data_IF_155916798769
#
_entry.id   IF_155916798769
#
_cell.length_a   1.000
_cell.length_b   1.000
_cell.length_c   1.000
_cell.angle_alpha   90.00
_cell.angle_beta   90.00
_cell.angle_gamma   90.00
#
_symmetry.space_group_name_H-M   'P 1'
#
loop_
_entity.id
_entity.type
_entity.pdbx_description
1 polymer ?
#
# COMPACT_ATOMS: atom_id res chain seq x y z
N UNK A 1 28.24 -28.79 -17.72
CA UNK A 1 28.85 -27.37 -17.88
C UNK A 1 27.52 -26.48 -17.64
N UNK A 2 27.53 -25.96 -16.37
CA UNK A 2 26.69 -25.11 -16.40
C UNK A 2 26.97 -23.48 -16.83
N UNK A 3 26.11 -23.36 -17.71
CA UNK A 3 26.84 -21.72 -18.28
C UNK A 3 26.32 -20.33 -17.21
N UNK A 4 27.23 -20.32 -16.21
CA UNK A 4 26.37 -19.36 -15.34
C UNK A 4 26.08 -17.87 -15.69
N UNK A 5 25.02 -17.72 -16.65
CA UNK A 5 24.94 -16.48 -17.15
C UNK A 5 24.36 -15.56 -16.06
N UNK A 6 25.76 -15.53 -15.11
CA UNK A 6 25.22 -14.03 -14.15
C UNK A 6 25.91 -12.81 -14.49
N UNK A 7 25.63 -11.51 -15.17
CA UNK A 7 25.72 -10.52 -15.34
C UNK A 7 25.56 -9.68 -14.22
N UNK A 8 26.66 -9.54 -13.78
CA UNK A 8 26.42 -8.83 -12.38
C UNK A 8 26.41 -7.62 -13.09
N UNK A 9 25.53 -7.01 -12.53
CA UNK A 9 24.87 -5.54 -12.74
C UNK A 9 26.02 -4.60 -11.89
N UNK A 10 26.65 -3.83 -12.33
CA UNK A 10 26.75 -2.31 -11.32
C UNK A 10 25.89 -1.46 -11.08
N UNK A 11 26.34 -1.26 -9.32
CA UNK A 11 25.61 -0.19 -8.82
C UNK A 11 25.19 1.05 -9.17
N UNK A 12 26.12 1.45 -10.78
CA UNK A 12 25.75 2.31 -11.57
C UNK A 12 24.95 2.37 -12.50
N UNK A 13 24.74 0.78 -12.91
CA UNK A 13 23.62 0.25 -14.29
C UNK A 13 22.50 0.30 -13.46
N UNK A 14 22.23 -0.26 -11.72
CA UNK A 14 20.99 -0.05 -11.26
C UNK A 14 20.75 1.10 -11.24
N UNK A 15 21.40 2.56 -10.69
CA UNK A 15 20.79 3.61 -10.44
C UNK A 15 20.19 4.45 -11.80
N UNK A 16 21.19 4.09 -13.08
CA UNK A 16 21.12 4.67 -14.25
C UNK A 16 19.79 4.28 -14.97
N UNK A 17 19.57 2.60 -14.44
CA UNK A 17 18.29 2.46 -14.93
C UNK A 17 16.89 2.80 -14.26
N UNK A 18 16.79 3.02 -12.95
CA UNK A 18 15.88 3.38 -11.61
C UNK A 18 15.65 4.49 -12.06
N UNK A 19 17.01 5.66 -12.76
CA UNK A 19 16.46 7.16 -12.88
C UNK A 19 16.13 7.36 -14.35
N UNK A 20 16.20 6.42 -14.83
CA UNK A 20 14.74 6.01 -16.51
C UNK A 20 13.54 6.05 -16.21
N UNK A 21 13.27 5.11 -15.03
CA UNK A 21 11.92 5.05 -14.59
C UNK A 21 11.27 6.26 -14.24
N UNK A 22 12.21 6.85 -13.00
CA UNK A 22 11.25 7.79 -12.03
C UNK A 22 10.41 8.39 -12.44
N UNK A 23 10.45 8.99 -14.12
CA UNK A 23 9.72 10.08 -14.65
C UNK A 23 8.33 9.14 -14.84
N UNK A 24 8.32 7.80 -15.16
CA UNK A 24 6.84 7.14 -15.61
C UNK A 24 6.53 6.92 -14.38
N UNK A 25 6.97 6.81 -13.49
CA UNK A 25 6.70 6.37 -11.95
C UNK A 25 5.95 7.45 -11.23
N UNK A 26 6.65 8.92 -11.15
CA UNK A 26 6.33 9.91 -11.20
C UNK A 26 4.38 10.51 -11.57
N UNK A 27 4.75 10.24 -13.17
CA UNK A 27 3.12 10.67 -13.70
C UNK A 27 2.21 9.02 -13.31
N UNK A 28 3.05 8.15 -13.24
CA UNK A 28 1.45 6.88 -12.64
C UNK A 28 1.36 7.17 -11.24
N UNK A 29 1.88 7.78 -10.78
CA UNK A 29 1.28 8.61 -8.92
C UNK A 29 0.37 9.24 -9.11
N UNK A 30 1.10 10.24 -10.20
CA UNK A 30 -0.15 11.62 -10.31
C UNK A 30 -0.93 11.64 -11.17
N UNK A 31 -1.31 10.54 -11.48
CA UNK A 31 -2.38 10.26 -12.73
C UNK A 31 -3.85 10.58 -11.94
N UNK A 32 -4.36 10.98 -13.12
CA UNK A 32 -5.99 11.08 -12.42
C UNK A 32 -6.72 9.83 -11.96
N UNK A 33 -7.65 9.03 -11.19
CA UNK A 33 -8.46 8.14 -10.77
C UNK A 33 -9.84 8.46 -11.15
N UNK A 34 -10.64 7.27 -11.43
CA UNK A 34 -11.76 7.16 -11.39
C UNK A 34 -12.64 7.49 -10.06
N UNK A 35 -13.58 8.62 -10.45
CA UNK A 35 -14.51 9.17 -9.57
C UNK A 35 -15.28 7.73 -8.20
N UNK A 36 -15.50 6.72 -8.90
CA UNK A 36 -16.01 5.85 -8.26
C UNK A 36 -15.43 4.48 -7.69
N UNK A 37 -14.70 4.02 -6.57
CA UNK A 37 -14.60 2.32 -6.61
C UNK A 37 -15.77 2.27 -5.42
N UNK A 38 -16.13 0.75 -5.86
CA UNK A 38 -16.89 -0.33 -5.36
C UNK A 38 -16.24 -0.85 -4.15
N UNK A 39 -15.02 -0.97 -4.07
CA UNK A 39 -13.89 -1.65 -3.36
C UNK A 39 -12.72 -1.44 -3.28
N UNK A 40 -11.92 -1.30 -2.43
CA UNK A 40 -10.61 -0.50 -1.88
C UNK A 40 -10.04 -1.42 -1.40
N UNK A 41 -9.02 -1.89 -1.05
CA UNK A 41 -8.03 -2.85 -0.10
C UNK A 41 -7.26 -1.94 0.03
N UNK A 42 -6.57 -1.68 1.27
CA UNK A 42 -5.55 -0.82 1.89
C UNK A 42 -4.43 -1.91 3.32
N UNK A 43 -3.56 -1.99 2.53
CA UNK A 43 -2.82 -3.54 3.05
C UNK A 43 -1.11 -2.70 2.74
N UNK A 44 -0.55 -3.26 3.81
CA UNK A 44 0.84 -2.86 4.30
C UNK A 44 1.42 -4.43 3.94
N UNK A 45 2.79 -4.43 3.52
CA UNK A 45 3.46 -5.00 3.03
C UNK A 45 4.90 -4.55 3.89
N UNK A 46 5.00 -5.25 5.11
CA UNK A 46 6.18 -5.36 5.38
C UNK A 46 7.78 -5.81 5.13
N UNK A 47 8.97 -5.17 4.90
CA UNK A 47 10.19 -5.55 4.75
C UNK A 47 11.00 -4.88 5.53
N UNK A 48 12.62 -5.87 5.38
CA UNK A 48 13.75 -5.17 6.17
C UNK A 48 14.30 -4.46 5.25
N UNK A 49 15.30 -3.53 5.97
CA UNK A 49 16.45 -3.36 5.19
C UNK A 49 17.27 -2.47 5.63
N UNK A 50 18.86 -2.25 5.15
CA UNK A 50 19.46 -2.05 6.34
C UNK A 50 19.56 -0.19 5.89
N UNK A 51 19.74 0.16 7.36
CA UNK A 51 19.98 1.95 7.23
C UNK A 51 21.32 2.26 6.94
N UNK A 52 21.32 3.32 7.08
CA UNK A 52 22.66 4.27 6.67
C UNK A 52 23.01 3.76 8.11
N UNK A 53 23.28 3.18 8.75
CA UNK A 53 24.12 2.77 10.69
C UNK A 53 24.47 1.47 10.27
N UNK A 54 24.08 0.59 9.50
CA UNK A 54 24.18 -0.78 8.63
C UNK A 54 22.99 -1.55 9.69
N UNK A 55 22.58 -0.97 10.34
CA UNK A 55 21.42 -1.54 11.73
C UNK A 55 19.86 -2.42 10.54
N UNK A 56 19.27 -3.30 10.77
CA UNK A 56 18.32 -3.65 10.20
C UNK A 56 16.88 -3.13 10.70
N UNK A 57 16.20 -2.57 9.79
CA UNK A 57 15.23 -1.69 10.06
C UNK A 57 13.72 -2.09 9.24
N UNK A 58 12.57 -2.07 9.94
CA UNK A 58 11.68 -2.49 9.35
C UNK A 58 10.94 -1.33 8.87
N UNK A 59 10.56 -2.16 7.20
CA UNK A 59 10.02 -0.72 6.73
C UNK A 59 8.44 -1.51 5.70
N UNK A 60 7.57 -0.36 5.82
CA UNK A 60 6.33 -1.16 5.12
C UNK A 60 5.87 0.07 3.74
N UNK A 61 5.51 -0.86 2.69
CA UNK A 61 4.68 -0.28 1.39
C UNK A 61 3.71 -0.44 1.87
N UNK A 62 2.61 0.54 1.77
CA UNK A 62 0.90 0.61 1.74
C UNK A 62 0.75 0.55 0.48
N UNK A 63 0.56 -0.26 0.17
CA UNK A 63 -0.71 -0.46 -1.25
C UNK A 63 -2.47 -0.06 -1.06
N UNK A 64 -2.81 1.00 -2.32
CA UNK A 64 -4.06 1.18 -2.10
C UNK A 64 -4.59 0.17 -3.66
N UNK A 65 -5.82 -0.53 -3.32
CA UNK A 65 -5.87 -1.32 -5.15
C UNK A 65 -7.59 -1.11 -4.83
N UNK A 66 -7.99 -0.61 -6.18
CA UNK A 66 -9.45 -0.63 -6.24
C UNK A 66 -9.84 -1.81 -7.10
N UNK A 67 -11.26 -1.97 -7.19
CA UNK A 67 -12.12 -2.09 -8.32
C UNK A 67 -12.62 -1.05 -8.76
N UNK A 68 -12.44 -0.97 -10.06
CA UNK A 68 -13.68 0.13 -10.78
C UNK A 68 -15.05 -0.59 -10.67
N UNK A 69 -15.80 -0.04 -11.73
CA UNK A 69 -17.00 0.15 -11.93
C UNK A 69 -17.25 -1.33 -13.06
N UNK A 70 -16.40 -1.28 -13.94
CA UNK A 70 -16.53 -2.65 -14.66
C UNK A 70 -15.79 -4.06 -14.10
N UNK A 71 -15.14 -3.70 -13.14
CA UNK A 71 -14.61 -5.29 -12.14
C UNK A 71 -13.00 -5.22 -12.10
N UNK A 72 -12.35 -4.05 -13.17
CA UNK A 72 -11.06 -4.43 -13.18
C UNK A 72 -10.19 -3.55 -12.09
N UNK A 73 -9.50 -5.04 -11.66
CA UNK A 73 -8.90 -4.23 -10.16
C UNK A 73 -7.74 -3.77 -11.06
N UNK A 74 -7.08 -2.28 -10.28
CA UNK A 74 -6.50 -1.53 -10.39
C UNK A 74 -5.77 -0.90 -9.00
N UNK A 75 -3.91 -0.82 -8.98
CA UNK A 75 -3.64 -0.29 -8.02
C UNK A 75 -3.78 1.30 -8.22
N UNK A 76 -3.94 1.70 -6.81
CA UNK A 76 -4.21 2.89 -6.93
C UNK A 76 -3.35 3.66 -6.35
N UNK A 77 -2.64 3.43 -5.74
CA UNK A 77 -1.21 4.49 -5.02
C UNK A 77 -0.01 3.32 -4.18
N UNK A 78 0.48 3.52 -4.15
CA UNK A 78 1.97 3.07 -3.13
C UNK A 78 2.81 4.36 -2.66
N UNK A 79 2.47 3.82 -1.15
CA UNK A 79 2.82 4.81 0.01
C UNK A 79 4.17 4.20 0.49
N UNK A 80 5.22 4.61 1.48
CA UNK A 80 6.00 4.64 2.56
C UNK A 80 5.90 5.84 3.50
N UNK A 81 5.54 4.94 4.54
CA UNK A 81 6.03 5.89 5.99
C UNK A 81 7.03 4.83 7.01
N UNK A 82 7.55 5.98 7.55
CA UNK A 82 8.22 5.56 8.95
C UNK A 82 7.27 5.30 10.06
N UNK A 83 6.04 5.89 9.92
CA UNK A 83 4.96 5.85 11.54
C UNK A 83 4.13 5.76 10.39
N UNK A 84 3.21 4.77 11.18
CA UNK A 84 1.84 4.05 11.02
C UNK A 84 1.38 4.95 12.25
N UNK A 85 0.08 5.85 11.50
CA UNK A 85 -0.59 6.63 12.44
C UNK A 85 -2.23 7.16 11.56
N UNK A 86 -2.42 7.73 12.52
CA UNK A 86 -3.94 8.68 11.69
C UNK A 86 -3.82 9.34 10.40
N UNK A 87 -2.82 10.32 10.95
CA UNK A 87 -2.50 11.38 9.99
C UNK A 87 -1.61 10.46 8.39
N UNK A 88 -1.13 9.55 8.80
CA UNK A 88 -0.58 8.91 7.37
C UNK A 88 -1.71 8.45 6.68
N UNK A 89 -2.53 7.82 6.95
CA UNK A 89 -4.02 7.37 6.38
C UNK A 89 -4.87 8.46 6.06
N UNK A 90 -5.01 9.53 7.08
CA UNK A 90 -6.01 11.15 6.27
C UNK A 90 -4.74 11.45 5.08
N UNK A 91 -3.47 11.66 5.19
CA UNK A 91 -2.72 12.19 3.98
C UNK A 91 -3.05 10.60 2.72
N UNK A 92 -3.22 9.70 2.86
CA UNK A 92 -3.65 8.47 1.73
C UNK A 92 -4.51 8.30 1.50
N UNK A 93 -5.55 9.34 1.75
CA UNK A 93 -6.83 9.34 1.56
C UNK A 93 -6.91 10.55 0.93
N UNK A 94 -6.42 11.33 1.38
CA UNK A 94 -6.65 13.06 0.85
C UNK A 94 -5.93 13.09 -0.73
N UNK A 95 -4.72 11.88 -0.91
CA UNK A 95 -4.23 12.02 -1.82
C UNK A 95 -5.40 11.41 -2.90
N UNK A 96 -5.79 10.21 -2.48
CA UNK A 96 -7.11 9.78 -3.52
C UNK A 96 -7.98 10.58 -3.64
N UNK A 97 -8.54 11.24 -3.16
CA UNK A 97 -9.45 12.78 -3.32
C UNK A 97 -8.95 13.49 -4.22
N UNK A 98 -7.68 13.80 -4.57
CA UNK A 98 -6.99 14.84 -5.22
C UNK A 98 -7.15 14.65 -6.38
N UNK A 99 -6.74 13.63 -6.47
CA UNK A 99 -6.87 12.25 -7.85
C UNK A 99 -7.89 12.38 -8.66
N UNK A 100 -9.12 12.72 -7.45
CA UNK A 100 -10.41 12.45 -8.20
C UNK A 100 -11.39 11.60 -8.20
N UNK A 101 -11.04 10.79 -6.40
CA UNK A 101 -11.54 9.62 -5.80
C UNK A 101 -13.20 10.41 -5.11
N UNK A 102 -14.15 10.30 -5.62
CA UNK A 102 -15.12 11.41 -5.03
C UNK A 102 -15.73 9.91 -4.12
N UNK A 103 -16.19 8.95 -4.30
CA UNK A 103 -16.78 8.00 -3.51
C UNK A 103 -15.58 6.74 -3.51
N UNK A 104 -16.01 5.78 -2.55
CA UNK A 104 -15.63 4.50 -2.05
C UNK A 104 -16.56 3.81 -1.12
N UNK A 105 -17.55 2.87 -1.97
CA UNK A 105 -18.52 2.32 -1.03
C UNK A 105 -18.20 0.89 0.03
N UNK A 106 -16.62 0.30 -0.01
CA UNK A 106 -16.43 -0.73 1.04
C UNK A 106 -15.13 -0.52 0.88
N UNK A 107 -14.07 -0.05 1.73
CA UNK A 107 -12.59 0.01 1.93
C UNK A 107 -12.40 -1.05 3.04
N UNK A 108 -11.43 -2.28 2.45
CA UNK A 108 -11.12 -3.46 3.25
C UNK A 108 -10.14 -2.76 3.99
N UNK A 109 -9.78 -2.97 5.03
CA UNK A 109 -8.56 -2.87 5.98
C UNK A 109 -8.29 -3.50 7.22
N UNK A 110 -6.61 -3.35 7.29
CA UNK A 110 -6.16 -4.18 8.57
C UNK A 110 -7.03 -3.52 9.52
N UNK A 111 -6.51 -4.42 11.05
CA UNK A 111 -7.10 -3.85 11.71
C UNK A 111 -6.27 -2.75 12.88
N UNK A 112 -5.61 -1.81 11.90
CA UNK A 112 -4.68 -0.78 12.38
C UNK A 112 -5.71 0.76 13.45
N UNK A 113 -5.33 0.66 14.39
CA UNK A 113 -6.28 2.07 15.17
C UNK A 113 -6.00 3.23 14.16
N UNK A 114 -7.82 3.94 14.24
CA UNK A 114 -7.36 5.12 14.25
C UNK A 114 -7.53 5.17 12.50
N UNK A 115 -7.53 3.77 11.66
CA UNK A 115 -7.67 4.24 10.02
C UNK A 115 -9.67 3.91 9.77
N UNK A 116 -10.07 3.15 10.40
CA UNK A 116 -11.77 3.88 10.12
C UNK A 116 -12.52 5.18 10.55
N UNK A 117 -11.48 5.99 11.18
CA UNK A 117 -11.99 7.19 11.31
C UNK A 117 -11.15 8.34 10.75
N UNK A 118 -10.01 7.69 9.71
CA UNK A 118 -9.57 8.80 8.85
C UNK A 118 -10.55 8.26 7.71
N UNK A 119 -10.93 7.31 7.69
CA UNK A 119 -11.66 6.73 6.16
C UNK A 119 -13.12 7.63 6.33
N UNK A 120 -13.86 7.40 7.80
CA UNK A 120 -14.85 7.99 7.58
C UNK A 120 -14.80 10.04 7.85
N UNK A 121 -13.64 10.31 8.19
CA UNK A 121 -13.57 11.85 7.77
C UNK A 121 -13.04 12.28 6.69
N UNK A 122 -12.90 11.63 5.55
CA UNK A 122 -12.58 11.71 4.20
C UNK A 122 -14.27 11.23 3.08
N UNK A 123 -14.26 9.96 3.87
CA UNK A 123 -15.57 9.30 2.52
C UNK A 123 -16.42 8.75 4.07
N UNK A 124 -17.43 9.75 4.34
CA UNK A 124 -18.41 9.54 5.66
C UNK A 124 -19.18 7.97 5.18
N UNK A 125 -19.47 7.82 4.19
CA UNK A 125 -20.42 7.13 3.20
C UNK A 125 -19.82 5.44 2.98
N UNK A 126 -18.62 5.46 3.51
CA UNK A 126 -17.53 4.10 3.16
C UNK A 126 -18.03 3.23 4.06
N UNK A 127 -18.86 2.01 3.94
CA UNK A 127 -18.71 1.12 4.51
C UNK A 127 -17.19 0.56 4.97
N UNK A 128 -16.87 0.56 5.92
CA UNK A 128 -15.54 -0.18 6.52
C UNK A 128 -15.61 -1.54 6.61
N UNK A 129 -14.81 -2.67 6.32
CA UNK A 129 -14.61 -3.80 6.52
C UNK A 129 -13.65 -4.14 6.67
N UNK A 130 -13.53 -5.06 7.90
CA UNK A 130 -12.14 -5.68 8.36
C UNK A 130 -11.41 -6.98 7.28
N UNK A 131 -10.33 -6.52 7.01
CA UNK A 131 -9.65 -7.95 6.43
C UNK A 131 -9.84 -9.31 7.26
N UNK A 132 -10.67 -9.97 6.40
CA UNK A 132 -11.05 -11.74 6.66
C UNK A 132 -9.37 -12.30 7.12
N UNK A 133 -8.77 -12.00 6.23
CA UNK A 133 -7.31 -12.81 6.36
C UNK A 133 -6.26 -12.24 7.37
N UNK A 134 -6.27 -10.97 7.52
CA UNK A 134 -5.58 -10.67 9.30
C UNK A 134 -6.67 -11.20 10.48
N UNK A 135 -7.79 -11.13 10.09
CA UNK A 135 -8.47 -11.30 11.58
C UNK A 135 -8.30 -13.18 11.69
N UNK A 136 -8.36 -13.64 10.73
CA UNK A 136 -7.98 -15.14 10.74
C UNK A 136 -6.48 -15.31 11.50
N UNK A 137 -4.96 -14.72 10.75
CA UNK A 137 -3.85 -14.29 11.34
C UNK A 137 -3.73 -14.54 12.53
N UNK A 138 -4.16 -13.15 12.55
CA UNK A 138 -4.14 -12.62 14.01
C UNK A 138 -4.91 -13.99 15.48
N UNK A 139 -5.94 -14.65 15.05
CA UNK A 139 -6.48 -15.51 15.51
C UNK A 139 -5.84 -16.62 16.12
N UNK A 140 -5.50 -17.02 14.78
CA UNK A 140 -4.18 -18.58 14.92
C UNK A 140 -3.38 -18.08 15.61
N UNK A 141 -2.50 -16.65 15.92
CA UNK A 141 -1.19 -17.02 16.55
C UNK A 141 -1.78 -17.00 18.20
N UNK A 142 -2.50 -16.79 18.34
CA UNK A 142 -3.46 -17.04 20.18
C UNK A 142 -3.39 -18.75 20.43
N UNK A 143 -3.71 -19.61 19.19
CA UNK A 143 -3.88 -20.94 19.40
C UNK A 143 -2.62 -21.41 19.66
N UNK A 144 -1.60 -21.45 18.68
CA UNK A 144 -0.38 -21.94 18.55
C UNK A 144 0.39 -21.60 19.77
N UNK A 145 -0.10 -20.33 20.68
CA UNK A 145 0.82 -20.28 21.83
C UNK A 145 0.34 -21.18 22.81
N UNK A 146 -0.97 -21.85 22.56
CA UNK A 146 -1.35 -22.46 23.57
C UNK A 146 -1.38 -24.19 23.72
N UNK A 147 -0.96 -24.29 22.71
CA UNK A 147 -0.13 -25.58 22.52
C UNK A 147 1.31 -26.36 22.89
#
# INVERSE_FOLDING_TARGET
MEENLGNRVSADTISAITDRVLPEIKAWKSRMLDSVYPIVWMDAIHYKVTDERGCAVTRAIYNVLGIDRDGHKELLGMYISRNEGANFWLSVLTDLQNRGVEDILIACIDGLKGFPDAIQSVYPNTAVQLCVVHQIRNSIKYVIAAL
#
